data_IF_820122209577
#
_entry.id   IF_820122209577
#
_cell.length_a   1.000
_cell.length_b   1.000
_cell.length_c   1.000
_cell.angle_alpha   90.00
_cell.angle_beta   90.00
_cell.angle_gamma   90.00
#
_symmetry.space_group_name_H-M   'P 1'
#
loop_
_entity.id
_entity.type
_entity.pdbx_description
1 polymer ?
#
# COMPACT_ATOMS: atom_id res chain seq x y z
N UNK A 1 -12.88 6.71 -31.63
CA UNK A 1 -13.87 7.23 -30.24
C UNK A 1 -14.47 8.14 -30.79
N UNK A 2 -16.15 8.26 -30.85
CA UNK A 2 -16.93 9.48 -31.11
C UNK A 2 -16.62 9.91 -29.60
N UNK A 3 -16.44 10.84 -29.02
CA UNK A 3 -17.60 11.25 -28.06
C UNK A 3 -18.72 12.02 -28.28
N UNK A 4 -19.22 10.75 -27.26
CA UNK A 4 -21.09 10.94 -27.05
C UNK A 4 -21.00 12.35 -26.97
N UNK A 5 -21.31 13.43 -27.35
CA UNK A 5 -21.84 14.64 -26.64
C UNK A 5 -23.02 14.46 -25.52
N UNK A 6 -23.43 14.37 -24.64
CA UNK A 6 -24.25 14.63 -23.86
C UNK A 6 -24.94 15.37 -24.34
N UNK A 7 -26.32 15.07 -24.35
CA UNK A 7 -27.29 16.30 -24.99
C UNK A 7 -27.53 17.16 -24.02
N UNK A 8 -27.23 16.46 -22.72
CA UNK A 8 -27.81 17.48 -21.65
C UNK A 8 -26.23 18.49 -20.92
N UNK A 9 -26.41 19.13 -20.58
CA UNK A 9 -25.27 20.07 -20.30
C UNK A 9 -24.84 19.62 -18.44
N UNK A 10 -24.75 18.33 -18.37
CA UNK A 10 -24.20 18.32 -17.18
C UNK A 10 -22.48 17.73 -16.92
N UNK A 11 -22.16 18.58 -15.57
CA UNK A 11 -20.89 18.49 -16.00
C UNK A 11 -20.37 17.56 -14.38
N UNK A 12 -19.33 17.39 -14.14
CA UNK A 12 -18.83 16.67 -13.28
C UNK A 12 -18.37 17.09 -12.27
N UNK A 13 -18.21 17.04 -10.86
CA UNK A 13 -17.78 17.86 -9.85
C UNK A 13 -16.31 18.23 -9.70
N UNK A 14 -15.93 19.80 -9.61
CA UNK A 14 -14.71 20.06 -9.88
C UNK A 14 -13.39 19.29 -9.12
N UNK A 15 -13.76 18.38 -7.94
CA UNK A 15 -12.90 17.45 -7.45
C UNK A 15 -12.81 16.05 -8.47
N UNK A 16 -13.57 15.77 -9.46
CA UNK A 16 -13.39 15.11 -9.93
C UNK A 16 -12.19 14.99 -11.76
N UNK A 17 -12.62 16.31 -12.04
CA UNK A 17 -11.54 16.65 -12.93
C UNK A 17 -9.92 17.10 -12.70
N UNK A 18 -9.76 16.89 -10.88
CA UNK A 18 -8.77 17.19 -10.67
C UNK A 18 -7.45 16.04 -10.48
N UNK A 19 -8.48 14.90 -10.60
CA UNK A 19 -7.96 13.51 -10.53
C UNK A 19 -8.02 12.72 -11.76
N UNK A 20 -7.12 11.69 -12.05
CA UNK A 20 -6.61 10.78 -13.42
C UNK A 20 -7.23 9.66 -12.74
N UNK A 21 -7.73 8.64 -13.72
CA UNK A 21 -8.41 6.99 -13.64
C UNK A 21 -6.72 6.63 -13.26
N UNK A 22 -6.74 5.81 -12.04
CA UNK A 22 -5.44 5.01 -11.77
C UNK A 22 -4.35 4.71 -12.70
N UNK A 23 -3.20 4.66 -12.74
CA UNK A 23 -2.53 4.26 -14.16
C UNK A 23 -2.74 2.93 -14.28
N UNK A 24 -2.57 1.66 -13.17
CA UNK A 24 -2.59 0.37 -13.22
C UNK A 24 -4.05 0.06 -13.53
N UNK A 25 -5.34 0.95 -13.57
CA UNK A 25 -6.43 0.39 -14.30
C UNK A 25 -6.15 0.62 -15.70
N UNK A 26 -5.38 1.57 -16.09
CA UNK A 26 -5.37 2.11 -17.69
C UNK A 26 -4.45 0.69 -18.43
N UNK A 27 -3.31 0.81 -17.52
CA UNK A 27 -2.50 -0.33 -18.15
C UNK A 27 -2.86 -2.00 -18.22
N UNK A 28 -3.88 -2.23 -17.16
CA UNK A 28 -4.13 -3.57 -17.28
C UNK A 28 -5.65 -3.74 -17.72
N UNK A 29 -5.95 -2.71 -18.71
CA UNK A 29 -7.18 -3.07 -19.61
C UNK A 29 -6.34 -3.43 -21.05
N UNK A 30 -5.03 -2.35 -21.26
CA UNK A 30 -4.38 -2.25 -21.91
C UNK A 30 -3.38 -4.14 -22.47
N UNK A 31 -3.31 -4.47 -21.19
CA UNK A 31 -2.93 -5.78 -21.09
C UNK A 31 -3.70 -6.65 -21.27
N UNK A 32 -5.04 -6.66 -21.17
CA UNK A 32 -6.20 -7.16 -21.15
C UNK A 32 -6.35 -7.33 -22.98
N UNK A 33 -6.46 -6.49 -23.47
CA UNK A 33 -6.68 -6.28 -24.77
C UNK A 33 -5.72 -6.90 -25.58
N UNK A 34 -4.40 -6.53 -25.32
CA UNK A 34 -3.25 -7.14 -25.35
C UNK A 34 -3.35 -9.14 -25.55
N UNK A 35 -3.75 -9.44 -24.58
CA UNK A 35 -3.57 -10.78 -24.14
C UNK A 35 -5.42 -11.51 -25.16
N UNK A 36 -5.96 -10.67 -25.22
CA UNK A 36 -7.17 -11.10 -26.15
C UNK A 36 -6.36 -11.06 -27.79
N UNK A 37 -5.42 -10.76 -28.06
CA UNK A 37 -4.85 -10.79 -29.63
C UNK A 37 -3.84 -11.97 -29.71
N UNK A 38 -3.62 -12.75 -28.49
CA UNK A 38 -3.02 -13.78 -28.31
C UNK A 38 -1.46 -13.21 -28.02
N UNK A 39 -1.06 -12.38 -27.37
CA UNK A 39 0.03 -12.05 -27.07
C UNK A 39 0.69 -12.27 -25.39
N UNK A 40 0.14 -13.06 -24.88
CA UNK A 40 0.85 -13.66 -23.66
C UNK A 40 1.49 -13.26 -22.83
N UNK A 41 0.62 -11.88 -22.49
CA UNK A 41 1.53 -10.63 -21.31
C UNK A 41 1.75 -11.32 -20.01
N UNK A 42 2.85 -11.75 -19.78
CA UNK A 42 3.24 -11.97 -18.36
C UNK A 42 3.41 -10.77 -17.32
N UNK A 43 2.31 -10.16 -16.61
CA UNK A 43 1.77 -9.67 -14.97
C UNK A 43 2.30 -9.98 -14.15
N UNK A 44 3.16 -9.10 -13.28
CA UNK A 44 3.96 -10.21 -12.69
C UNK A 44 3.13 -9.50 -10.78
N UNK A 45 1.64 -9.50 -10.76
CA UNK A 45 1.22 -8.73 -10.08
C UNK A 45 0.31 -9.67 -9.05
N UNK A 46 0.04 -10.96 -8.65
CA UNK A 46 -1.04 -11.80 -8.03
C UNK A 46 -0.29 -12.20 -6.48
N UNK A 47 -1.21 -12.04 -5.61
CA UNK A 47 -0.83 -13.14 -4.64
C UNK A 47 -0.67 -14.35 -4.52
N UNK A 48 -0.32 -14.92 -3.74
CA UNK A 48 -1.10 -16.61 -3.23
C UNK A 48 -2.41 -17.00 -2.27
N UNK A 49 -2.70 -17.82 -2.01
CA UNK A 49 -3.68 -17.70 -0.88
C UNK A 49 -3.46 -17.85 0.46
N UNK A 50 -4.64 -17.31 1.17
CA UNK A 50 -4.24 -17.26 2.49
C UNK A 50 -4.16 -18.69 3.20
N UNK A 51 -4.03 -18.84 4.52
CA UNK A 51 -3.90 -19.94 5.23
C UNK A 51 -5.29 -20.83 4.94
N UNK A 52 -4.81 -21.88 4.88
CA UNK A 52 -6.34 -22.96 4.65
C UNK A 52 -7.22 -22.76 5.45
N UNK A 53 -7.10 -22.64 6.72
CA UNK A 53 -8.07 -22.69 8.23
C UNK A 53 -8.60 -21.46 7.82
N UNK A 54 -7.92 -20.36 7.64
CA UNK A 54 -8.85 -19.09 7.58
C UNK A 54 -10.02 -19.37 6.04
N UNK A 55 -9.66 -19.99 4.93
CA UNK A 55 -10.54 -20.47 4.01
C UNK A 55 -11.68 -20.86 4.53
N UNK A 56 -11.08 -22.32 5.08
CA UNK A 56 -12.03 -22.86 5.85
C UNK A 56 -13.17 -22.87 6.99
N UNK A 57 -12.76 -21.60 7.82
CA UNK A 57 -13.93 -20.80 8.51
C UNK A 57 -14.64 -20.16 7.53
N UNK A 58 -13.94 -19.28 6.65
CA UNK A 58 -15.19 -17.96 5.66
C UNK A 58 -16.41 -19.22 4.81
N UNK A 59 -15.81 -20.50 4.99
CA UNK A 59 -17.00 -21.51 4.26
C UNK A 59 -17.62 -21.77 5.31
N UNK A 60 -17.41 -22.10 6.27
CA UNK A 60 -18.14 -22.58 7.64
C UNK A 60 -19.42 -21.75 8.15
N UNK A 61 -18.73 -20.31 8.34
CA UNK A 61 -19.16 -19.45 8.77
C UNK A 61 -20.45 -18.91 7.61
N UNK A 62 -20.02 -18.60 6.60
CA UNK A 62 -20.94 -18.22 5.29
C UNK A 62 -22.13 -19.17 5.54
N UNK A 63 -22.02 -20.40 6.57
CA UNK A 63 -23.41 -21.18 5.64
C UNK A 63 -24.24 -21.10 6.90
N UNK A 64 -24.34 -20.52 8.08
CA UNK A 64 -24.89 -20.05 9.02
C UNK A 64 -26.15 -18.93 8.59
N UNK A 65 -27.15 -19.19 8.72
CA UNK A 65 -28.28 -18.52 8.62
C UNK A 65 -27.98 -17.25 9.52
N UNK A 66 -27.48 -16.75 10.48
CA UNK A 66 -27.84 -15.56 10.85
C UNK A 66 -26.63 -14.32 10.73
N UNK A 67 -25.81 -14.89 9.56
CA UNK A 67 -24.36 -14.23 9.73
C UNK A 67 -24.69 -12.98 8.19
N UNK A 68 -26.03 -13.00 7.78
CA UNK A 68 -25.93 -11.92 6.25
C UNK A 68 -27.03 -10.65 6.68
N UNK A 69 -27.32 -10.59 7.78
CA UNK A 69 -27.58 -9.02 7.93
C UNK A 69 -26.83 -8.51 8.37
N UNK A 70 -26.95 -6.97 8.83
CA UNK A 70 -26.40 -5.72 8.11
C UNK A 70 -25.12 -6.02 10.07
N UNK A 71 -24.03 -5.55 9.58
CA UNK A 71 -22.88 -5.98 10.89
C UNK A 71 -22.45 -4.26 10.97
N UNK A 72 -22.17 -4.52 12.83
CA UNK A 72 -22.08 -3.09 13.32
C UNK A 72 -20.97 -2.63 12.62
N UNK A 73 -21.12 -1.35 12.58
CA UNK A 73 -20.28 -0.03 11.67
C UNK A 73 -18.16 -0.26 12.12
N UNK A 74 -18.73 -0.44 13.77
CA UNK A 74 -16.99 -0.47 14.42
C UNK A 74 -16.27 -1.73 14.77
N UNK A 75 -17.07 -2.78 13.99
CA UNK A 75 -16.49 -3.94 13.35
C UNK A 75 -16.84 -5.52 14.74
N UNK A 76 -16.50 -6.37 13.93
CA UNK A 76 -16.86 -7.62 15.31
C UNK A 76 -16.08 -7.64 16.50
N UNK A 77 -16.28 -6.95 17.83
CA UNK A 77 -15.73 -7.07 19.28
C UNK A 77 -14.35 -8.12 19.12
N UNK A 78 -14.71 -9.55 18.36
CA UNK A 78 -13.43 -10.79 18.16
C UNK A 78 -12.37 -10.03 17.39
N UNK A 79 -12.97 -9.30 15.90
CA UNK A 79 -11.59 -8.76 15.27
C UNK A 79 -10.98 -7.83 15.83
N UNK A 80 -11.52 -7.08 16.83
CA UNK A 80 -10.78 -5.78 17.41
C UNK A 80 -9.89 -6.51 18.23
N UNK A 81 -10.66 -7.26 19.01
CA UNK A 81 -9.25 -7.97 20.02
C UNK A 81 -8.71 -8.64 19.12
N UNK A 82 -8.90 -9.56 17.89
CA UNK A 82 -7.80 -10.11 17.66
C UNK A 82 -6.89 -9.25 16.99
N UNK A 83 -6.86 -8.07 16.45
CA UNK A 83 -5.78 -6.58 16.22
C UNK A 83 -5.03 -6.33 17.15
N UNK A 84 -5.83 -6.28 18.51
CA UNK A 84 -5.04 -6.02 19.16
C UNK A 84 -4.16 -6.95 20.14
N UNK A 85 -4.49 -8.13 20.27
CA UNK A 85 -3.58 -9.16 20.47
C UNK A 85 -2.83 -9.20 19.80
N UNK A 86 -3.33 -9.37 18.60
CA UNK A 86 -2.19 -9.07 16.99
C UNK A 86 -0.58 -8.10 17.18
N UNK A 87 -1.63 -6.63 17.70
CA UNK A 87 -0.14 -5.55 17.52
C UNK A 87 0.74 -5.69 19.11
N UNK A 88 -0.20 -6.08 20.10
CA UNK A 88 0.81 -6.40 21.32
C UNK A 88 2.00 -7.71 20.92
N UNK A 89 1.66 -9.18 20.60
CA UNK A 89 2.60 -9.84 20.06
C UNK A 89 3.76 -9.49 19.41
N UNK A 90 3.66 -8.61 18.32
CA UNK A 90 4.34 -8.43 17.18
C UNK A 90 4.85 -7.38 17.02
N UNK A 91 4.44 -6.03 17.33
CA UNK A 91 5.15 -4.93 17.99
C UNK A 91 5.41 -4.23 19.12
N UNK A 92 4.97 -5.65 20.34
CA UNK A 92 4.81 -4.49 22.01
C UNK A 92 3.72 -3.29 22.36
N UNK A 93 2.89 -3.56 21.12
CA UNK A 93 1.62 -1.66 21.50
C UNK A 93 0.67 -2.88 22.11
N UNK A 94 0.47 -2.07 23.09
CA UNK A 94 -0.96 -2.11 23.48
C UNK A 94 -2.58 -1.50 23.01
N UNK A 95 -3.12 -1.89 22.60
CA UNK A 95 -4.20 -0.86 22.19
C UNK A 95 -5.65 -1.58 22.99
N UNK A 96 -6.49 -0.55 23.29
CA UNK A 96 -7.82 -1.02 23.75
C UNK A 96 -8.79 -1.54 22.33
N UNK A 97 -9.24 -2.94 22.34
CA UNK A 97 -10.36 -3.13 20.99
C UNK A 97 -11.12 -2.76 21.11
N UNK A 98 -12.17 -1.58 22.18
CA UNK A 98 -13.14 -1.22 22.46
C UNK A 98 -13.14 0.21 21.52
N UNK A 99 -12.00 0.84 21.77
CA UNK A 99 -11.85 2.56 21.47
C UNK A 99 -10.52 2.51 20.55
N UNK A 100 -9.59 2.04 20.45
CA UNK A 100 -8.37 2.27 19.46
C UNK A 100 -8.12 1.45 18.43
N UNK A 101 -9.17 0.61 17.93
CA UNK A 101 -8.91 -0.05 16.59
C UNK A 101 -10.74 -0.06 15.83
N UNK A 102 -10.11 0.82 14.35
CA UNK A 102 -11.36 0.81 13.51
C UNK A 102 -11.09 -0.25 12.36
N UNK A 103 -11.83 -1.81 11.91
CA UNK A 103 -11.34 -2.46 11.37
C UNK A 103 -11.87 -2.06 9.92
N UNK A 104 -11.13 -1.83 8.82
CA UNK A 104 -11.89 -1.33 7.43
C UNK A 104 -11.90 -2.52 6.37
N UNK A 105 -12.34 -1.92 5.38
CA UNK A 105 -12.69 -2.57 4.40
C UNK A 105 -11.66 -2.31 2.94
N UNK A 106 -10.41 -2.84 3.84
CA UNK A 106 -9.19 -2.75 3.28
C UNK A 106 -8.57 -1.69 3.46
N UNK A 107 -7.29 -1.31 4.17
CA UNK A 107 -6.58 0.04 3.79
C UNK A 107 -6.76 1.45 3.40
N UNK A 108 -6.90 0.74 1.99
CA UNK A 108 -7.13 1.78 1.06
C UNK A 108 -8.25 2.34 1.46
N UNK A 109 -9.83 2.42 2.27
CA UNK A 109 -10.90 2.76 2.19
C UNK A 109 -9.94 3.86 3.88
N UNK A 110 -9.46 3.46 4.24
CA UNK A 110 -8.84 4.35 5.06
C UNK A 110 -8.74 5.12 5.27
N UNK A 111 -7.36 5.47 3.99
CA UNK A 111 -7.01 6.80 3.17
C UNK A 111 -7.92 7.80 3.23
N UNK A 112 -9.75 7.10 2.69
CA UNK A 112 -10.52 8.39 2.14
C UNK A 112 -10.98 8.54 3.41
N UNK A 113 -11.47 7.38 4.75
CA UNK A 113 -12.03 8.07 5.93
C UNK A 113 -11.10 9.31 6.32
N UNK A 114 -9.93 8.99 7.11
CA UNK A 114 -8.74 9.62 7.53
C UNK A 114 -9.06 11.42 6.91
N UNK A 115 -8.72 11.15 5.09
CA UNK A 115 -8.58 12.42 4.68
C UNK A 115 -10.40 13.47 5.17
N UNK A 116 -11.45 12.85 4.76
CA UNK A 116 -12.55 13.15 4.91
C UNK A 116 -12.71 13.20 6.74
N UNK A 117 -11.97 12.80 7.80
CA UNK A 117 -12.21 13.31 8.89
C UNK A 117 -11.57 13.98 9.36
N UNK A 118 -9.89 14.67 9.09
CA UNK A 118 -9.62 15.49 9.11
C UNK A 118 -8.83 16.96 8.26
N UNK A 119 -9.50 16.90 7.13
CA UNK A 119 -8.97 17.67 6.08
C UNK A 119 -10.10 18.78 5.49
N UNK A 120 -10.26 19.62 5.91
CA UNK A 120 -11.35 20.94 4.60
C UNK A 120 -10.55 21.26 3.48
N UNK A 121 -11.41 21.67 2.64
CA UNK A 121 -10.80 22.48 1.78
C UNK A 121 -9.62 23.22 1.60
N UNK A 122 -8.57 23.11 0.77
CA UNK A 122 -7.68 24.12 1.23
C UNK A 122 -6.87 23.80 2.48
N UNK A 123 -6.87 23.02 2.97
CA UNK A 123 -5.98 22.17 3.97
C UNK A 123 -4.64 21.25 3.14
N UNK A 124 -3.47 21.89 4.01
CA UNK A 124 -2.34 21.24 3.17
C UNK A 124 -2.20 19.91 3.61
N UNK A 125 -1.70 18.74 2.64
CA UNK A 125 -0.96 17.16 3.29
C UNK A 125 0.30 17.00 2.67
N UNK A 126 1.05 16.56 3.59
CA UNK A 126 2.63 15.84 2.77
C UNK A 126 2.22 14.58 2.53
N UNK A 127 2.71 14.34 1.01
CA UNK A 127 3.02 12.87 0.80
C UNK A 127 4.35 12.93 0.45
N UNK A 128 4.68 11.74 0.68
CA UNK A 128 6.02 10.99 0.01
C UNK A 128 6.54 10.60 -1.76
N UNK A 129 7.30 11.60 -2.40
CA UNK A 129 8.09 11.61 -4.06
C UNK A 129 9.09 10.78 -3.42
N UNK A 130 9.29 9.76 -4.31
CA UNK A 130 8.08 8.32 -4.74
C UNK A 130 6.86 8.27 -3.46
N UNK A 131 5.98 8.31 -4.09
CA UNK A 131 4.81 7.14 -2.80
C UNK A 131 3.61 6.40 -3.57
N UNK A 132 2.44 6.19 -2.74
CA UNK A 132 1.69 5.81 -2.85
C UNK A 132 0.32 6.17 -3.50
N UNK A 133 0.21 6.18 -4.68
CA UNK A 133 -0.69 7.39 -5.79
C UNK A 133 -2.00 8.03 -4.74
N UNK A 134 -2.44 6.79 -4.16
CA UNK A 134 -3.87 6.94 -3.56
C UNK A 134 -3.63 8.54 -2.52
N UNK A 135 -2.41 7.95 -1.88
CA UNK A 135 -2.41 9.44 -1.00
C UNK A 135 -2.93 10.93 -1.38
N UNK A 136 -2.06 11.55 -2.42
CA UNK A 136 -2.40 12.45 -3.53
C UNK A 136 -3.74 12.37 -4.04
N UNK A 137 -4.07 11.49 -4.69
CA UNK A 137 -5.35 11.14 -5.21
C UNK A 137 -6.53 11.57 -4.75
N UNK A 138 -6.42 10.86 -3.26
CA UNK A 138 -7.99 10.89 -2.52
C UNK A 138 -7.37 12.26 -1.61
N UNK A 139 -6.47 13.14 -1.53
CA UNK A 139 -6.23 14.30 -0.19
C UNK A 139 -7.12 15.05 -1.41
N UNK A 140 -6.71 15.10 -2.88
CA UNK A 140 -7.24 15.83 -3.92
C UNK A 140 -8.79 15.77 -4.15
N UNK A 141 -9.29 14.66 -3.53
CA UNK A 141 -11.32 14.18 -3.69
C UNK A 141 -11.38 15.11 -2.29
N UNK A 142 -10.72 15.31 -1.66
CA UNK A 142 -10.62 16.07 -0.24
C UNK A 142 -11.10 17.07 -0.65
N UNK A 143 -10.36 18.06 -1.66
CA UNK A 143 -9.79 19.44 -1.58
C UNK A 143 -8.65 19.77 -0.88
N UNK A 144 -7.81 18.90 -0.93
CA UNK A 144 -6.57 19.56 0.28
C UNK A 144 -5.51 19.96 -1.00
N UNK A 145 -4.71 20.26 -0.35
CA UNK A 145 -3.66 21.12 -1.29
C UNK A 145 -2.27 20.16 -1.13
N UNK A 146 -1.63 19.47 -2.26
CA UNK A 146 -0.45 18.80 -1.40
C UNK A 146 0.66 19.48 -1.74
N UNK A 147 1.93 19.19 -0.55
CA UNK A 147 3.12 19.33 -0.42
C UNK A 147 3.32 17.85 0.02
N UNK A 148 4.47 17.63 -1.36
CA UNK A 148 5.56 16.76 -1.71
C UNK A 148 6.31 16.92 -0.90
N UNK A 149 7.10 15.50 -0.27
CA UNK A 149 8.83 15.65 0.29
C UNK A 149 9.18 14.70 -0.37
N UNK A 150 10.61 15.15 -1.17
CA UNK A 150 11.14 13.95 -1.50
C UNK A 150 11.60 13.27 -0.52
N UNK A 151 11.75 11.57 -0.95
CA UNK A 151 12.67 10.72 -0.86
C UNK A 151 13.47 10.07 -1.83
N UNK A 152 14.81 10.44 -1.26
CA UNK A 152 16.09 9.58 -1.79
C UNK A 152 16.93 8.71 -1.42
N UNK A 153 17.81 7.78 -2.31
CA UNK A 153 18.73 7.21 -2.34
C UNK A 153 19.16 7.16 -1.27
N UNK A 154 20.36 8.88 -1.40
CA UNK A 154 21.25 9.06 -0.55
C UNK A 154 20.74 9.63 1.03
N UNK A 155 19.89 9.58 0.90
CA UNK A 155 19.04 9.44 2.82
C UNK A 155 18.64 7.94 3.05
N UNK A 156 18.62 6.90 2.34
CA UNK A 156 18.34 5.60 2.79
C UNK A 156 16.47 6.16 2.18
N UNK A 157 15.89 6.82 1.70
CA UNK A 157 14.57 6.88 1.33
C UNK A 157 13.95 7.33 2.34
N UNK A 158 13.99 8.02 3.34
CA UNK A 158 13.68 8.35 4.09
C UNK A 158 13.59 10.53 4.52
N UNK A 159 12.45 10.76 5.19
CA UNK A 159 12.63 12.08 4.72
C UNK A 159 13.58 12.77 5.40
N UNK A 160 13.70 14.11 4.81
CA UNK A 160 14.58 15.02 5.39
C UNK A 160 13.87 16.28 5.75
N UNK A 161 14.33 15.93 7.41
CA UNK A 161 13.61 16.72 8.12
C UNK A 161 14.00 18.05 8.06
N UNK A 162 15.09 18.74 7.80
CA UNK A 162 15.77 20.18 7.20
C UNK A 162 14.39 20.76 6.12
N UNK A 163 14.64 19.82 5.19
CA UNK A 163 13.46 20.19 4.00
C UNK A 163 12.11 19.92 4.53
N UNK A 164 11.77 19.16 5.06
CA UNK A 164 10.22 19.38 5.92
C UNK A 164 10.05 20.85 6.49
N UNK A 165 11.28 20.96 7.39
CA UNK A 165 10.64 22.41 8.44
C UNK A 165 11.00 23.83 7.11
N UNK A 166 11.21 23.91 6.13
CA UNK A 166 11.15 24.87 4.80
C UNK A 166 9.90 25.32 4.56
N UNK A 167 8.76 23.92 4.70
CA UNK A 167 7.43 24.05 4.11
C UNK A 167 6.14 24.81 4.85
N UNK A 168 5.34 25.67 4.19
CA UNK A 168 4.73 26.45 4.89
C UNK A 168 3.79 25.35 6.37
N UNK A 169 4.46 24.81 7.41
CA UNK A 169 3.90 23.47 8.17
C UNK A 169 2.72 24.30 8.99
N UNK A 170 2.19 25.63 8.80
CA UNK A 170 1.09 26.25 9.60
C UNK A 170 -0.09 26.11 8.97
N UNK A 171 0.01 25.13 7.55
CA UNK A 171 -0.92 25.10 6.57
C UNK A 171 -1.19 23.79 6.91
N UNK A 172 -0.44 23.02 6.90
CA UNK A 172 -0.48 21.19 7.00
C UNK A 172 -1.31 20.59 8.11
N UNK A 173 -1.82 20.01 7.79
CA UNK A 173 -2.92 19.18 9.00
C UNK A 173 -2.27 17.53 8.87
N UNK A 174 -2.02 17.29 8.15
CA UNK A 174 -1.48 15.74 7.79
C UNK A 174 -0.48 15.88 7.00
N UNK A 175 0.69 14.27 7.28
CA UNK A 175 1.79 13.93 6.84
C UNK A 175 1.24 12.46 6.72
N UNK A 176 1.35 11.62 5.09
CA UNK A 176 1.31 10.62 4.76
C UNK A 176 2.65 10.06 4.80
N UNK A 177 2.83 8.49 5.18
CA UNK A 177 4.29 8.17 5.59
C UNK A 177 4.10 6.23 5.14
N UNK A 178 5.18 5.60 4.92
CA UNK A 178 4.81 4.90 4.35
C UNK A 178 6.13 3.79 5.11
N UNK A 179 5.99 2.63 6.20
CA UNK A 179 7.00 2.02 6.49
C UNK A 179 6.85 0.82 6.84
N UNK A 180 7.62 -0.20 6.16
CA UNK A 180 8.55 -0.06 5.31
C UNK A 180 7.69 -0.02 3.89
N UNK A 181 8.53 1.10 3.35
CA UNK A 181 8.18 2.19 2.09
C UNK A 181 7.68 1.11 0.95
N UNK A 182 6.73 1.87 0.15
CA UNK A 182 6.31 1.38 -1.12
C UNK A 182 6.36 2.71 -1.65
N UNK A 183 7.28 2.46 -2.94
CA UNK A 183 8.11 0.88 -3.77
C UNK A 183 9.15 1.35 -3.24
N UNK A 184 10.18 1.85 -2.38
CA UNK A 184 11.56 1.71 -2.18
C UNK A 184 11.94 0.30 -1.72
N UNK A 185 11.11 -0.12 -0.97
CA UNK A 185 11.65 -1.54 0.36
C UNK A 185 12.35 -0.67 1.06
N UNK A 186 12.77 0.61 1.37
CA UNK A 186 13.26 1.30 2.75
C UNK A 186 12.46 1.11 4.47
N UNK A 187 13.52 0.28 5.02
CA UNK A 187 12.76 -0.42 6.19
C UNK A 187 12.31 0.74 7.32
N UNK A 188 11.64 0.82 8.00
CA UNK A 188 11.29 1.28 9.35
C UNK A 188 12.36 1.50 10.45
N UNK A 189 12.65 2.72 11.29
CA UNK A 189 13.54 2.45 12.57
C UNK A 189 12.63 3.15 13.29
N UNK A 190 13.11 2.84 14.59
CA UNK A 190 12.59 3.38 15.90
C UNK A 190 13.09 5.24 16.02
N UNK A 191 14.07 5.24 15.32
CA UNK A 191 15.07 6.68 15.28
C UNK A 191 13.74 7.23 14.04
N UNK A 192 13.43 6.40 12.86
CA UNK A 192 12.97 7.36 12.29
C UNK A 192 11.19 7.50 12.76
N UNK A 193 10.91 6.28 13.33
CA UNK A 193 9.52 6.95 13.71
C UNK A 193 9.42 7.94 15.23
N UNK A 194 10.49 7.99 16.18
CA UNK A 194 11.00 8.68 16.79
C UNK A 194 10.61 10.54 16.51
N UNK A 195 11.79 10.45 15.43
CA UNK A 195 11.40 11.88 14.96
C UNK A 195 10.59 12.17 13.78
N UNK A 196 9.82 11.29 13.25
CA UNK A 196 8.27 11.51 12.97
C UNK A 196 7.08 12.00 14.02
N UNK A 197 7.11 11.43 14.79
CA UNK A 197 6.29 11.57 15.99
C UNK A 197 6.53 13.40 16.77
N UNK A 198 8.26 13.58 16.97
CA UNK A 198 8.36 14.63 17.31
C UNK A 198 7.80 15.88 16.38
N UNK A 199 8.10 15.34 15.00
CA UNK A 199 7.94 16.67 13.62
C UNK A 199 6.15 16.84 13.78
N UNK A 200 5.79 15.57 14.34
CA UNK A 200 4.20 15.55 14.13
C UNK A 200 3.58 16.55 15.30
N UNK A 201 4.37 16.34 16.31
CA UNK A 201 3.93 17.07 18.20
C UNK A 201 4.01 18.68 18.00
N UNK A 202 5.39 18.97 17.33
CA UNK A 202 5.51 20.10 17.16
C UNK A 202 5.24 21.38 16.33
N UNK A 203 4.77 20.71 15.35
CA UNK A 203 3.84 21.51 14.30
C UNK A 203 2.17 21.34 14.05
N UNK A 204 1.68 20.17 15.41
CA UNK A 204 0.49 19.92 15.58
C UNK A 204 0.09 18.73 13.85
N UNK A 205 0.49 18.27 13.48
CA UNK A 205 0.37 17.32 12.07
C UNK A 205 0.28 16.19 12.44
N UNK A 206 -0.89 15.60 11.91
CA UNK A 206 -1.47 14.20 12.20
C UNK A 206 -0.14 13.30 11.30
N UNK A 207 0.80 12.57 11.76
CA UNK A 207 1.69 11.74 11.01
C UNK A 207 0.31 10.05 10.98
N UNK A 208 0.38 9.78 9.83
CA UNK A 208 -0.15 8.20 9.47
C UNK A 208 0.46 7.94 8.45
N UNK A 209 0.91 6.29 9.46
CA UNK A 209 1.95 5.22 8.78
C UNK A 209 0.75 4.25 8.24
N UNK A 210 1.06 4.40 7.26
CA UNK A 210 0.52 2.47 6.14
C UNK A 210 1.63 1.90 6.43
N UNK A 211 1.09 0.75 7.07
CA UNK A 211 2.13 -0.40 7.32
C UNK A 211 1.71 -1.95 7.10
N UNK A 212 1.37 -1.99 6.03
CA UNK A 212 0.88 -3.63 5.17
C UNK A 212 2.00 -4.18 5.02
N UNK A 213 3.27 -3.87 4.78
CA UNK A 213 4.59 -4.77 4.43
C UNK A 213 5.56 -4.72 5.39
N UNK A 214 5.07 -4.85 6.63
CA UNK A 214 5.78 -5.22 8.16
C UNK A 214 6.65 -6.66 8.72
N UNK A 215 5.74 -7.49 7.76
CA UNK A 215 5.76 -8.82 7.96
C UNK A 215 6.48 -9.30 6.63
N UNK A 216 6.71 -8.64 5.51
CA UNK A 216 7.49 -9.37 4.16
C UNK A 216 8.37 -8.92 4.11
N UNK A 217 9.40 -9.54 4.18
CA UNK A 217 11.04 -10.09 4.12
C UNK A 217 11.73 -8.75 4.70
N UNK A 218 11.33 -9.03 5.74
CA UNK A 218 11.42 -7.83 7.13
C UNK A 218 11.65 -8.69 8.65
N UNK A 219 13.24 -9.12 9.01
CA UNK A 219 13.06 -9.54 10.36
C UNK A 219 12.98 -8.89 11.42
N UNK A 220 12.71 -7.39 10.92
CA UNK A 220 12.46 -6.46 12.16
C UNK A 220 10.95 -5.76 12.00
N UNK A 221 9.63 -6.48 12.26
CA UNK A 221 8.21 -6.14 12.47
C UNK A 221 8.59 -4.50 13.08
N UNK A 222 8.14 -3.13 13.06
CA UNK A 222 7.89 -2.05 13.48
C UNK A 222 6.76 -1.90 13.47
N UNK A 223 5.92 -0.91 14.67
CA UNK A 223 4.72 -0.22 14.28
C UNK A 223 5.54 1.74 15.11
N UNK A 224 5.09 2.67 14.04
CA UNK A 224 5.08 4.25 14.96
C UNK A 224 4.49 3.93 16.43
N UNK A 225 3.49 3.30 16.56
CA UNK A 225 2.67 3.16 17.77
C UNK A 225 3.44 2.77 18.97
N UNK A 226 4.70 2.47 18.63
CA UNK A 226 5.55 1.54 19.45
C UNK A 226 6.21 3.03 20.56
N UNK A 227 6.49 3.97 19.41
CA UNK A 227 7.14 5.39 20.13
C UNK A 227 5.98 5.98 20.94
N UNK A 228 6.86 6.22 22.33
CA UNK A 228 6.04 6.45 23.31
C UNK A 228 5.67 8.10 23.10
N UNK A 229 4.14 8.12 23.34
CA UNK A 229 3.10 9.23 23.26
C UNK A 229 2.73 9.51 22.08
N UNK A 230 3.16 8.40 21.12
CA UNK A 230 2.61 8.86 19.19
C UNK A 230 0.88 8.47 19.12
N UNK A 231 0.28 7.95 20.15
CA UNK A 231 -0.76 7.70 19.66
C UNK A 231 -1.66 9.15 19.97
N UNK A 232 -1.10 10.39 20.44
CA UNK A 232 -1.72 11.40 20.93
C UNK A 232 -1.50 12.64 19.55
N UNK A 233 -0.86 12.07 18.46
CA UNK A 233 -0.43 12.31 17.09
C UNK A 233 -0.66 11.76 15.81
N UNK A 234 -1.02 10.18 16.05
CA UNK A 234 -0.12 9.37 15.14
C UNK A 234 -1.37 8.34 14.91
N UNK A 235 -1.82 8.28 13.60
CA UNK A 235 -2.37 7.44 13.08
C UNK A 235 -1.67 5.83 12.17
N UNK A 236 -1.90 4.80 12.82
CA UNK A 236 -1.35 3.56 12.25
C UNK A 236 -2.47 3.05 11.20
N UNK A 237 -2.55 2.73 10.29
CA UNK A 237 -2.97 1.56 8.88
C UNK A 237 -2.43 0.08 9.00
N UNK A 238 -3.12 -0.52 8.87
CA UNK A 238 -2.08 -2.09 8.72
C UNK A 238 -3.49 -2.95 7.92
N UNK A 239 -2.96 -3.99 7.36
CA UNK A 239 -3.92 -4.83 6.07
C UNK A 239 -3.51 -6.13 6.34
N UNK A 240 -4.46 -7.18 6.33
CA UNK A 240 -4.40 -8.93 6.15
C UNK A 240 -3.35 -8.96 4.72
N UNK A 241 -3.81 -7.76 3.59
CA UNK A 241 -3.72 -8.41 1.66
C UNK A 241 -2.37 -8.29 1.48
N UNK A 242 -1.17 -8.33 2.49
CA UNK A 242 0.13 -8.42 2.20
C UNK A 242 0.38 -9.60 3.47
N UNK A 243 0.40 -9.67 4.62
CA UNK A 243 0.56 -10.39 5.45
C UNK A 243 0.05 -11.62 5.58
N UNK A 244 -1.23 -11.88 5.00
CA UNK A 244 -1.81 -12.83 5.12
C UNK A 244 -2.24 -13.53 3.70
N UNK A 245 -1.58 -12.70 2.71
CA UNK A 245 -2.45 -13.28 1.24
C UNK A 245 -3.23 -12.50 1.22
N UNK A 246 -4.48 -11.80 1.59
CA UNK A 246 -5.86 -11.61 1.48
C UNK A 246 -6.26 -10.52 0.35
N UNK A 247 -5.46 -10.36 -0.52
CA UNK A 247 -5.21 -8.64 -0.78
C UNK A 247 -7.17 -8.55 -1.55
N UNK A 248 -7.87 -9.70 -2.27
CA UNK A 248 -8.98 -9.66 -2.54
C UNK A 248 -10.05 -9.77 -1.71
N UNK A 249 -9.52 -10.35 -0.42
CA UNK A 249 -10.70 -10.08 1.04
C UNK A 249 -11.42 -8.93 1.35
N UNK A 250 -10.36 -7.81 1.10
CA UNK A 250 -10.77 -6.14 1.72
C UNK A 250 -11.02 -6.51 3.12
N UNK A 251 -10.00 -6.56 3.90
CA UNK A 251 -9.52 -6.43 5.33
C UNK A 251 -8.33 -5.70 6.03
N UNK A 252 -8.70 -5.12 6.47
CA UNK A 252 -7.13 -3.91 7.17
C UNK A 252 -8.01 -3.35 8.29
N UNK A 253 -7.24 -2.37 8.66
CA UNK A 253 -7.48 -1.75 10.54
C UNK A 253 -6.95 -0.33 10.47
N UNK A 254 -7.36 0.82 10.90
CA UNK A 254 -6.35 1.43 11.86
C UNK A 254 -6.19 1.51 13.03
N UNK A 255 -5.51 1.92 13.94
CA UNK A 255 -5.72 2.25 15.56
C UNK A 255 -4.63 3.86 15.34
N UNK A 256 -5.43 4.41 16.96
CA UNK A 256 -4.83 5.74 17.14
C UNK A 256 -5.57 5.48 18.52
N UNK A 257 -5.87 6.99 19.02
CA UNK A 257 -6.44 7.14 20.25
C UNK A 257 -7.84 7.35 19.71
N UNK A 258 -8.77 6.99 21.35
CA UNK A 258 -10.19 6.92 21.15
C UNK A 258 -10.65 8.00 19.95
N UNK A 259 -10.02 9.03 20.18
CA UNK A 259 -11.18 10.87 19.87
C UNK A 259 -10.76 10.53 18.63
N UNK A 260 -9.73 10.28 17.75
CA UNK A 260 -9.45 10.11 16.38
C UNK A 260 -10.04 8.96 15.70
N UNK A 261 -10.32 8.06 16.48
CA UNK A 261 -11.03 6.59 16.15
C UNK A 261 -12.82 7.49 15.71
N UNK A 262 -13.58 7.75 16.85
CA UNK A 262 -14.61 8.30 16.75
C UNK A 262 -14.89 9.59 15.63
N UNK A 263 -13.94 9.75 15.36
CA UNK A 263 -13.88 11.05 13.97
C UNK A 263 -14.35 10.04 12.89
N UNK A 264 -13.26 9.07 12.59
CA UNK A 264 -12.99 8.50 11.71
C UNK A 264 -14.37 7.13 11.40
N UNK A 265 -15.03 6.91 12.87
CA UNK A 265 -16.43 6.17 12.70
C UNK A 265 -17.69 7.34 12.10
N UNK A 266 -17.62 8.14 12.32
CA UNK A 266 -18.39 9.41 11.90
C UNK A 266 -18.46 9.62 10.75
N UNK A 267 -17.44 9.35 10.01
CA UNK A 267 -17.07 9.61 8.55
C UNK A 267 -17.27 8.28 7.74
N UNK A 268 -17.23 7.43 8.25
CA UNK A 268 -17.14 5.64 7.83
C UNK A 268 -18.44 5.12 8.16
N UNK A 269 -19.19 5.03 8.70
CA UNK A 269 -20.79 5.05 9.40
C UNK A 269 -21.56 5.74 8.45
N UNK A 270 -21.39 6.60 7.25
CA UNK A 270 -22.09 7.37 6.25
C UNK A 270 -21.53 6.96 5.05
N UNK A 271 -20.76 5.91 5.06
CA UNK A 271 -20.09 5.54 3.54
C UNK A 271 -20.02 4.20 3.19
N UNK A 272 -20.41 3.11 4.50
CA UNK A 272 -20.56 1.33 4.19
C UNK A 272 -21.45 1.51 5.26
N UNK A 273 -22.40 -0.08 5.27
CA UNK A 273 -23.19 -0.43 6.47
C UNK A 273 -22.48 -1.73 7.39
N UNK A 274 -21.20 -1.79 7.49
CA UNK A 274 -20.34 -2.74 7.89
C UNK A 274 -19.79 -3.92 7.55
N UNK A 275 -18.79 -4.57 7.89
CA UNK A 275 -18.15 -5.98 7.16
C UNK A 275 -18.64 -7.01 7.37
N UNK A 276 -19.19 -8.09 6.13
CA UNK A 276 -19.84 -8.95 6.01
C UNK A 276 -18.79 -10.24 7.30
N UNK A 277 -20.06 -10.71 8.56
CA UNK A 277 -19.35 -11.40 9.18
C UNK A 277 -18.43 -12.29 8.80
N UNK A 278 -18.32 -13.50 8.54
CA UNK A 278 -17.86 -14.14 7.76
C UNK A 278 -16.27 -13.95 7.47
N UNK A 279 -16.33 -12.55 6.66
CA UNK A 279 -15.36 -12.35 7.07
C UNK A 279 -14.39 -11.59 7.70
N UNK A 280 -14.89 -11.20 8.71
CA UNK A 280 -14.90 -10.59 9.94
C UNK A 280 -13.82 -12.34 10.89
N UNK A 281 -14.99 -12.98 10.96
CA UNK A 281 -14.70 -14.03 11.52
C UNK A 281 -13.33 -14.90 10.71
N UNK A 282 -13.21 -15.00 9.76
CA UNK A 282 -12.44 -15.53 9.02
C UNK A 282 -10.65 -14.89 9.17
N UNK A 283 -11.14 -13.12 8.98
CA UNK A 283 -9.75 -12.41 9.63
C UNK A 283 -9.65 -12.25 11.24
N UNK A 284 -10.26 -12.95 11.77
CA UNK A 284 -9.75 -13.26 13.45
C UNK A 284 -8.77 -14.43 13.59
N UNK A 285 -9.16 -15.07 12.59
CA UNK A 285 -8.40 -16.49 12.58
C UNK A 285 -7.29 -17.10 11.77
N UNK A 286 -7.59 -15.61 10.73
CA UNK A 286 -5.98 -15.17 10.48
C UNK A 286 -5.07 -15.02 11.23
N UNK A 287 -5.72 -13.64 12.14
CA UNK A 287 -4.62 -12.97 12.95
C UNK A 287 -3.69 -13.83 14.31
N UNK A 288 -4.17 -15.14 14.45
CA UNK A 288 -3.77 -16.08 15.28
C UNK A 288 -2.79 -16.97 14.47
N UNK A 289 -2.33 -16.64 13.57
CA UNK A 289 -1.01 -17.42 12.82
C UNK A 289 0.46 -17.35 13.63
N UNK A 290 0.96 -17.91 13.31
CA UNK A 290 2.29 -17.60 14.63
C UNK A 290 3.65 -17.00 13.44
N UNK A 291 4.82 -17.55 14.02
CA UNK A 291 6.04 -17.34 13.46
C UNK A 291 6.32 -17.93 11.77
N UNK A 292 5.44 -19.22 12.09
CA UNK A 292 6.17 -20.44 11.17
C UNK A 292 5.15 -20.04 10.19
N UNK A 293 3.76 -18.96 9.87
CA UNK A 293 3.41 -18.95 9.06
C UNK A 293 4.04 -17.69 7.96
N UNK A 294 4.52 -16.89 9.02
CA UNK A 294 5.41 -15.53 8.05
C UNK A 294 6.61 -16.13 7.25
N UNK A 295 7.35 -17.25 8.20
CA UNK A 295 8.48 -17.78 7.65
C UNK A 295 8.42 -18.87 6.20
N UNK A 296 7.49 -19.54 5.92
CA UNK A 296 6.86 -20.10 5.48
C UNK A 296 6.33 -18.64 3.81
N UNK A 297 5.74 -17.89 4.21
CA UNK A 297 5.53 -17.09 3.24
C UNK A 297 6.50 -16.12 2.81
N UNK A 298 7.93 -16.01 3.50
CA UNK A 298 8.83 -15.47 3.17
C UNK A 298 9.77 -16.05 2.55
N UNK A 299 9.68 -17.72 2.94
CA UNK A 299 10.61 -18.52 1.98
C UNK A 299 9.94 -18.10 0.69
N UNK A 300 8.92 -18.64 0.14
CA UNK A 300 7.87 -17.78 -1.26
C UNK A 300 8.82 -16.83 -1.64
N UNK A 301 8.47 -15.62 -0.90
CA UNK A 301 9.37 -14.16 -1.09
C UNK A 301 10.55 -14.15 -1.66
N UNK A 302 11.45 -15.24 -1.02
CA UNK A 302 13.28 -14.91 -1.11
C UNK A 302 13.21 -15.57 -2.70
N UNK A 303 12.46 -16.42 -2.83
CA UNK A 303 12.68 -17.31 -4.00
C UNK A 303 12.43 -16.40 -5.21
N UNK A 304 11.31 -15.97 -4.96
CA UNK A 304 10.95 -14.65 -6.25
C UNK A 304 11.76 -13.80 -6.19
N UNK A 305 11.62 -13.56 -5.07
CA UNK A 305 13.37 -12.07 -5.33
C UNK A 305 14.16 -12.20 -5.72
N UNK A 306 14.71 -13.51 -5.81
CA UNK A 306 16.27 -14.24 -6.34
C UNK A 306 16.05 -13.84 -8.20
N UNK A 307 14.56 -14.60 -8.58
CA UNK A 307 14.48 -14.36 -9.93
C UNK A 307 14.34 -13.04 -9.98
N UNK A 308 13.57 -12.05 -9.95
CA UNK A 308 13.52 -10.59 -9.38
C UNK A 308 14.65 -9.97 -9.85
N UNK A 309 15.94 -10.18 -8.99
CA UNK A 309 17.13 -9.66 -8.74
C UNK A 309 18.19 -10.04 -10.10
N UNK A 310 18.13 -11.14 -10.83
CA UNK A 310 18.36 -11.61 -12.32
C UNK A 310 17.46 -10.78 -13.26
N UNK A 311 16.03 -10.44 -13.23
CA UNK A 311 15.95 -9.69 -14.01
C UNK A 311 16.41 -8.28 -13.61
N UNK A 312 16.34 -7.76 -12.54
CA UNK A 312 17.17 -6.60 -12.53
C UNK A 312 18.81 -6.33 -13.14
N UNK A 313 18.98 -7.21 -13.01
CA UNK A 313 20.65 -7.54 -13.59
C UNK A 313 20.44 -7.31 -15.16
N UNK A 314 19.36 -8.57 -15.58
CA UNK A 314 19.89 -8.62 -17.52
C UNK A 314 18.92 -7.35 -17.95
N UNK A 315 18.84 -6.54 -16.64
CA UNK A 315 17.89 -5.40 -17.43
C UNK A 315 19.20 -4.11 -17.11
N UNK A 316 20.59 -4.49 -16.50
CA UNK A 316 21.38 -3.35 -16.25
C UNK A 316 20.80 -2.61 -15.03
N UNK A 317 20.14 -2.97 -14.38
CA UNK A 317 19.17 -2.19 -13.46
C UNK A 317 20.20 -2.31 -11.88
N UNK A 318 20.49 -1.54 -11.50
CA UNK A 318 21.53 -1.19 -9.53
C UNK A 318 19.55 -1.47 -8.65
N UNK A 319 20.37 -2.22 -7.59
CA UNK A 319 19.52 -1.93 -6.45
C UNK A 319 19.71 -2.51 -5.09
N UNK A 320 19.11 -2.59 -4.05
CA UNK A 320 19.59 -2.25 -2.50
C UNK A 320 19.21 -3.64 -2.40
N UNK A 321 19.63 -4.96 -2.04
CA UNK A 321 19.39 -5.53 -2.11
C UNK A 321 18.47 -6.07 -0.26
N UNK A 322 19.08 -5.03 0.66
CA UNK A 322 18.01 -5.45 1.42
C UNK A 322 16.93 -4.72 1.61
N UNK A 323 16.33 -4.28 0.78
CA UNK A 323 14.88 -3.86 0.44
C UNK A 323 14.16 -4.83 1.11
N UNK A 324 12.43 -4.42 2.35
CA UNK A 324 11.62 -4.95 2.46
C UNK A 324 10.83 -5.01 1.60
N UNK A 325 9.72 -5.71 1.74
CA UNK A 325 8.44 -5.57 0.83
C UNK A 325 8.27 -6.35 -0.13
N UNK A 326 7.14 -6.40 -0.75
CA UNK A 326 6.93 -7.52 -2.31
C UNK A 326 7.07 -6.61 -3.36
N UNK A 327 8.30 -6.25 -3.40
CA UNK A 327 8.68 -5.34 -4.44
C UNK A 327 10.35 -5.66 -4.29
N UNK A 328 10.39 -5.18 -6.02
CA UNK A 328 12.14 -5.32 -6.26
C UNK A 328 12.13 -3.79 -6.52
N UNK A 329 12.41 -2.18 -6.67
CA UNK A 329 12.84 -1.21 -6.65
C UNK A 329 14.48 -0.83 -7.29
N UNK A 330 14.44 -0.67 -8.31
CA UNK A 330 16.08 -0.49 -9.33
C UNK A 330 16.01 0.43 -9.75
N UNK A 331 17.16 0.85 -9.87
CA UNK A 331 17.47 1.91 -10.60
C UNK A 331 17.98 1.84 -12.06
N UNK A 332 17.27 2.16 -13.23
CA UNK A 332 17.71 2.07 -14.62
C UNK A 332 18.67 2.48 -15.10
N UNK A 333 19.57 1.82 -15.81
CA UNK A 333 20.98 1.86 -16.39
C UNK A 333 21.02 3.21 -16.47
N UNK A 334 22.37 4.19 -17.23
CA UNK A 334 22.00 5.65 -17.65
C UNK A 334 21.96 5.46 -18.90
N UNK A 335 22.55 4.72 -19.06
CA UNK A 335 21.81 4.60 -21.03
C UNK A 335 20.34 4.29 -21.51
N UNK A 336 19.91 4.30 -20.64
CA UNK A 336 18.10 4.13 -21.04
C UNK A 336 18.29 5.43 -20.70
N UNK A 337 16.65 6.06 -21.46
CA UNK A 337 16.19 7.06 -21.63
C UNK A 337 15.37 7.21 -20.71
N UNK A 338 14.41 6.84 -19.88
CA UNK A 338 13.77 6.44 -18.92
C UNK A 338 13.13 5.57 -18.68
N UNK A 339 12.09 5.38 -17.29
CA UNK A 339 11.97 4.38 -16.98
C UNK A 339 10.75 3.73 -17.53
N UNK A 340 9.62 4.66 -18.32
CA UNK A 340 8.59 4.86 -19.32
C UNK A 340 9.24 3.85 -20.50
N UNK A 341 10.21 4.41 -20.92
CA UNK A 341 10.50 3.68 -22.39
C UNK A 341 11.18 2.51 -22.09
N UNK A 342 11.75 2.22 -21.33
CA UNK A 342 12.15 0.94 -20.75
C UNK A 342 10.96 -0.37 -20.21
N UNK A 343 10.25 0.21 -19.79
CA UNK A 343 9.35 -0.58 -19.38
C UNK A 343 8.26 -1.08 -20.52
N UNK A 344 8.22 0.07 -21.40
CA UNK A 344 7.18 0.00 -22.68
C UNK A 344 8.00 -1.24 -23.66
N UNK A 345 9.76 -0.95 -23.77
CA UNK A 345 10.56 -1.52 -24.38
C UNK A 345 10.18 -3.13 -24.06
N UNK A 346 10.08 -3.39 -23.16
CA UNK A 346 10.19 -4.32 -22.30
C UNK A 346 8.88 -5.23 -22.53
N UNK A 347 7.59 -4.45 -22.61
CA UNK A 347 6.27 -4.51 -22.72
C UNK A 347 6.28 -5.32 -24.19
N UNK A 348 6.11 -4.40 -25.27
CA UNK A 348 6.23 -4.89 -26.71
C UNK A 348 7.18 -5.63 -27.00
N UNK A 349 8.61 -5.94 -26.75
CA UNK A 349 9.74 -6.92 -26.90
C UNK A 349 9.52 -8.30 -26.46
N UNK A 350 9.39 -8.50 -25.06
CA UNK A 350 9.48 -9.38 -24.50
C UNK A 350 7.86 -9.78 -23.78
N UNK A 351 7.11 -8.95 -24.28
CA UNK A 351 5.69 -9.71 -23.13
C UNK A 351 5.41 -9.66 -21.83
N UNK A 352 6.41 -8.75 -21.30
CA UNK A 352 6.37 -8.32 -19.54
C UNK A 352 6.22 -7.62 -19.07
N UNK A 353 4.92 -7.24 -18.32
CA UNK A 353 5.04 -6.01 -18.19
C UNK A 353 5.79 -5.98 -16.66
N UNK A 354 6.68 -5.33 -16.77
CA UNK A 354 6.97 -4.53 -15.59
C UNK A 354 6.72 -2.70 -14.91
N UNK A 355 6.60 -2.70 -13.72
CA UNK A 355 6.50 -1.12 -13.46
C UNK A 355 7.01 -0.14 -13.37
N UNK A 356 6.93 0.92 -14.20
CA UNK A 356 7.56 2.43 -14.26
C UNK A 356 7.40 2.90 -13.03
N UNK A 357 8.87 3.57 -12.84
CA UNK A 357 8.45 4.13 -11.16
C UNK A 357 8.14 5.43 -11.39
N UNK A 358 7.62 6.36 -12.49
CA UNK A 358 7.21 7.91 -12.33
C UNK A 358 5.83 7.33 -11.78
N UNK A 359 4.93 6.40 -12.25
CA UNK A 359 3.79 6.42 -11.22
C UNK A 359 3.94 6.29 -10.20
N UNK A 360 4.93 6.65 -9.16
CA UNK A 360 4.98 7.14 -8.11
C UNK A 360 5.43 8.02 -7.50
N UNK A 361 5.54 9.47 -8.25
CA UNK A 361 6.23 10.54 -8.04
C UNK A 361 7.07 10.57 -9.21
N UNK A 362 7.89 12.32 -9.02
CA UNK A 362 8.87 12.58 -9.89
C UNK A 362 10.30 11.97 -10.11
N UNK A 363 10.26 11.57 -8.31
CA UNK A 363 11.72 10.61 -7.59
C UNK A 363 11.87 9.26 -8.41
N UNK A 364 10.95 8.88 -8.96
CA UNK A 364 10.92 7.70 -9.31
C UNK A 364 11.26 7.22 -10.94
N UNK A 365 11.46 8.60 -11.58
CA UNK A 365 11.68 8.55 -12.82
C UNK A 365 12.56 7.67 -13.60
N UNK A 366 13.46 7.41 -13.22
CA UNK A 366 14.99 6.73 -13.02
C UNK A 366 14.84 5.50 -12.30
N UNK A 367 13.67 4.72 -11.91
CA UNK A 367 13.75 3.48 -11.34
C UNK A 367 12.19 2.85 -12.02
N UNK A 368 12.39 1.34 -11.90
CA UNK A 368 11.64 0.37 -12.34
C UNK A 368 11.34 -0.57 -10.94
N UNK A 369 10.11 -0.98 -10.81
CA UNK A 369 9.58 -1.69 -9.70
C UNK A 369 8.87 -3.13 -10.45
N UNK A 370 9.50 -4.08 -9.81
CA UNK A 370 9.47 -5.67 -9.85
C UNK A 370 8.46 -6.00 -8.93
N UNK A 371 7.35 -6.63 -9.05
CA UNK A 371 6.18 -7.27 -8.01
C UNK A 371 7.04 -8.90 -7.97
N UNK A 372 6.63 -9.25 -6.74
CA UNK A 372 7.07 -10.25 -6.29
C UNK A 372 5.72 -11.41 -6.10
N UNK A 373 4.86 -11.19 -6.40
CA UNK A 373 3.42 -11.52 -6.49
C UNK A 373 3.11 -12.54 -7.56
N UNK A 374 3.71 -12.66 -8.63
CA UNK A 374 4.11 -13.73 -9.49
C UNK A 374 4.17 -15.15 -9.25
N UNK A 375 3.57 -16.30 -9.53
CA UNK A 375 4.18 -17.55 -9.39
C UNK A 375 5.88 -17.44 -9.71
N UNK A 376 6.34 -18.47 -9.32
CA UNK A 376 8.30 -18.37 -9.87
C UNK A 376 8.02 -18.85 -11.17
N UNK A 377 7.16 -19.83 -11.63
CA UNK A 377 7.62 -20.63 -13.00
C UNK A 377 7.07 -19.16 -13.98
N UNK A 378 6.15 -18.49 -14.05
CA UNK A 378 6.03 -17.03 -14.56
C UNK A 378 6.95 -16.16 -14.60
N UNK A 379 7.70 -15.86 -13.26
CA UNK A 379 8.76 -15.17 -13.20
C UNK A 379 9.43 -15.43 -14.02
N UNK A 380 10.51 -16.65 -14.03
CA UNK A 380 11.50 -17.71 -14.71
C UNK A 380 11.22 -17.43 -15.95
N UNK A 381 9.76 -17.46 -16.57
CA UNK A 381 9.53 -16.87 -17.91
C UNK A 381 9.83 -15.69 -18.68
N UNK A 382 9.18 -14.84 -17.45
CA UNK A 382 9.54 -13.55 -17.89
C UNK A 382 11.04 -12.93 -18.24
N UNK A 383 12.38 -13.36 -17.10
CA UNK A 383 13.71 -13.54 -17.02
C UNK A 383 13.98 -14.33 -18.59
N UNK A 384 13.39 -15.81 -18.97
CA UNK A 384 13.87 -16.18 -20.22
C UNK A 384 13.38 -15.22 -21.16
N UNK A 385 12.49 -14.85 -21.18
CA UNK A 385 11.79 -13.64 -22.02
C UNK A 385 13.00 -12.31 -22.94
N UNK A 386 13.31 -11.42 -21.26
CA UNK A 386 13.86 -10.39 -21.45
C UNK A 386 15.43 -10.98 -21.28
N UNK A 387 16.35 -11.79 -21.81
CA UNK A 387 17.23 -12.24 -21.74
C UNK A 387 17.26 -12.38 -23.08
N UNK A 388 16.38 -13.10 -23.69
CA UNK A 388 16.72 -13.37 -25.78
C UNK A 388 16.08 -12.14 -26.09
N UNK A 389 16.36 -11.15 -25.27
CA UNK A 389 15.55 -9.44 -26.16
C UNK A 389 17.12 -8.85 -25.90
N UNK A 390 17.35 -9.36 -25.16
CA UNK A 390 18.98 -8.49 -24.75
C UNK A 390 20.47 -9.18 -25.53
N UNK A 391 19.73 -10.31 -25.84
CA UNK A 391 21.04 -10.80 -26.43
C UNK A 391 21.21 -11.15 -27.49
N UNK A 392 20.23 -10.08 -28.51
CA UNK A 392 19.54 -9.64 -29.86
C UNK A 392 19.96 -8.73 -30.51
N UNK A 393 20.41 -7.95 -29.27
CA UNK A 393 21.06 -6.54 -29.48
C UNK A 393 23.02 -6.70 -29.18
#
# INVERSE_FOLDING_TARGET
MQNSINPFNIRPANRVNNISEYYFSKKLKEIAELNARGLDIISLGIGGPPHPETIETLCTESRKSDVHGYQPYIGLPELRRAFADWYNRWYNVTLDPQKEIQPLIGSKEGILHISLAFLNAGDGVLVPNPGYPTYSSVSRLAEAEIFTYDLDENNHWRPDFKQLESLPLDRIKLMWVNYPNMPTGAKASMELFTKLVDFGKRHNIIIVNDNPYSFILNDNPMSILAVPGSKDICIEMNSLSKSHNMSGWRIGMLASNPQFIEWILKVKSNIDSGIFRPLQTAATKALLCGQEWYDQLNEVYRNRRDIAEKIMKALGCSYDPSQAGLFVWGKIPDSATDAESLADEILYNAHVFITPGFIFGSRGNRYIRISLCAPEKKMQEALHRIEKIKSNK
#
